data_IF_836330048873
#
_entry.id   IF_836330048873
#
_cell.length_a   1.000
_cell.length_b   1.000
_cell.length_c   1.000
_cell.angle_alpha   90.00
_cell.angle_beta   90.00
_cell.angle_gamma   90.00
#
_symmetry.space_group_name_H-M   'P 1'
#
loop_
_entity.id
_entity.type
_entity.pdbx_description
1 polymer ?
#
# COMPACT_ATOMS: atom_id res chain seq x y z
N UNK A 1 25.80 12.67 21.51
CA UNK A 1 26.56 13.66 20.74
C UNK A 1 25.70 13.11 19.00
N UNK A 2 25.33 13.54 18.58
CA UNK A 2 24.86 12.34 16.93
C UNK A 2 26.16 13.21 15.88
N UNK A 3 26.64 12.30 15.23
CA UNK A 3 27.68 12.86 14.35
C UNK A 3 26.82 12.80 13.08
N UNK A 4 26.51 14.33 12.54
CA UNK A 4 26.16 14.48 11.32
C UNK A 4 27.36 14.36 10.47
N UNK A 5 27.21 13.36 9.68
CA UNK A 5 28.33 12.80 8.47
C UNK A 5 27.59 14.51 7.01
N UNK A 6 29.15 14.89 6.39
CA UNK A 6 29.21 15.60 5.74
C UNK A 6 28.39 15.10 4.42
N UNK A 7 26.84 15.58 4.01
CA UNK A 7 26.74 14.89 2.92
C UNK A 7 27.63 15.24 1.70
N UNK A 8 27.74 14.77 0.82
CA UNK A 8 29.13 15.36 -0.17
C UNK A 8 28.45 15.91 -1.68
N UNK A 9 28.83 17.41 -1.22
CA UNK A 9 29.12 18.38 -1.91
C UNK A 9 29.13 17.91 -3.44
N UNK A 10 28.14 17.50 -4.68
CA UNK A 10 28.91 17.48 -5.68
C UNK A 10 28.60 18.95 -6.47
N UNK A 11 29.88 19.68 -6.59
CA UNK A 11 29.94 20.93 -7.24
C UNK A 11 29.60 20.04 -8.93
N UNK A 12 28.32 21.09 -9.40
CA UNK A 12 28.03 20.89 -11.01
C UNK A 12 28.84 22.05 -11.51
N UNK A 13 30.14 21.82 -12.25
CA UNK A 13 30.41 22.57 -13.43
C UNK A 13 29.51 23.21 -14.59
N UNK A 14 29.61 24.55 -14.22
CA UNK A 14 28.59 24.92 -15.06
C UNK A 14 29.01 25.04 -16.66
N UNK A 15 28.80 24.65 -17.68
CA UNK A 15 29.24 24.57 -18.68
C UNK A 15 28.26 26.04 -19.65
N UNK A 16 29.05 26.38 -20.22
CA UNK A 16 28.84 27.88 -21.13
C UNK A 16 27.58 27.19 -22.23
N UNK A 17 27.25 26.73 -22.55
CA UNK A 17 26.24 25.72 -23.20
C UNK A 17 24.59 25.56 -22.24
N UNK A 18 24.42 25.89 -21.03
CA UNK A 18 23.55 25.91 -20.52
C UNK A 18 23.11 27.39 -20.49
N UNK A 19 23.38 28.75 -21.36
CA UNK A 19 22.78 29.43 -21.11
C UNK A 19 22.21 29.92 -22.20
N UNK A 20 20.43 30.57 -21.84
CA UNK A 20 20.18 30.73 -22.99
C UNK A 20 20.73 32.02 -24.29
N UNK A 21 20.43 32.23 -25.32
CA UNK A 21 20.80 32.99 -26.67
C UNK A 21 21.98 33.94 -26.18
N UNK A 22 22.92 34.64 -26.14
CA UNK A 22 23.53 35.91 -25.82
C UNK A 22 23.17 37.15 -26.22
N UNK A 23 21.97 37.24 -25.53
CA UNK A 23 21.22 38.36 -25.04
C UNK A 23 22.24 39.21 -24.15
N UNK A 24 21.88 40.83 -24.16
CA UNK A 24 22.96 41.81 -23.53
C UNK A 24 22.40 41.39 -22.09
N UNK A 25 23.51 41.43 -21.72
CA UNK A 25 23.14 41.68 -19.81
C UNK A 25 22.84 42.71 -19.33
N UNK A 26 21.45 42.63 -19.10
CA UNK A 26 20.90 44.50 -18.47
C UNK A 26 21.04 44.22 -16.84
N UNK A 27 21.52 45.53 -16.49
CA UNK A 27 22.00 45.79 -15.31
C UNK A 27 20.65 45.57 -14.28
N UNK A 28 20.81 44.58 -13.09
CA UNK A 28 19.98 43.96 -12.21
C UNK A 28 19.66 42.17 -12.91
N UNK A 29 20.21 42.09 -13.81
CA UNK A 29 20.12 40.10 -14.06
C UNK A 29 21.00 39.51 -13.35
N UNK A 30 21.90 40.28 -12.96
CA UNK A 30 23.15 39.15 -12.35
C UNK A 30 22.81 38.33 -10.74
N UNK A 31 22.17 38.96 -10.30
CA UNK A 31 21.62 38.26 -9.16
C UNK A 31 20.79 37.65 -9.30
N UNK A 32 20.09 37.06 -10.26
CA UNK A 32 18.94 35.73 -10.17
C UNK A 32 19.07 34.73 -10.30
N UNK A 33 18.81 34.25 -9.07
CA UNK A 33 18.67 32.68 -8.72
C UNK A 33 19.08 31.61 -10.10
N UNK A 34 20.31 30.90 -10.03
CA UNK A 34 20.36 30.25 -11.47
C UNK A 34 19.29 29.02 -11.22
N UNK A 35 18.57 28.66 -12.20
CA UNK A 35 17.94 27.06 -12.48
C UNK A 35 18.39 26.16 -12.15
N UNK A 36 18.52 25.70 -11.15
CA UNK A 36 19.66 24.15 -11.51
C UNK A 36 18.24 23.19 -11.33
N UNK A 37 17.79 22.13 -12.52
CA UNK A 37 16.97 21.24 -12.62
C UNK A 37 17.65 20.32 -11.94
N UNK A 38 19.09 19.80 -11.70
CA UNK A 38 19.46 18.41 -10.81
C UNK A 38 18.91 18.70 -9.28
N UNK A 39 18.58 19.94 -8.85
CA UNK A 39 18.44 19.99 -7.34
C UNK A 39 16.81 20.03 -7.09
N UNK A 40 16.09 19.54 -8.47
CA UNK A 40 14.74 18.76 -7.93
C UNK A 40 14.50 17.91 -7.60
N UNK A 41 15.21 17.45 -6.39
CA UNK A 41 15.21 15.83 -6.13
C UNK A 41 13.61 15.63 -5.43
N UNK A 42 12.84 14.70 -6.23
CA UNK A 42 11.45 14.07 -5.60
C UNK A 42 11.62 13.87 -4.08
N UNK A 43 11.38 14.58 -3.39
CA UNK A 43 11.41 14.19 -1.84
C UNK A 43 9.96 13.08 -1.49
N UNK A 44 10.13 11.96 -0.49
CA UNK A 44 9.14 11.74 0.02
C UNK A 44 8.67 12.58 1.07
N UNK A 45 7.04 12.30 1.06
CA UNK A 45 6.17 13.36 1.26
C UNK A 45 6.01 13.04 2.97
N UNK A 46 6.96 11.72 3.78
CA UNK A 46 6.29 11.59 5.10
C UNK A 46 8.02 12.21 5.93
N UNK A 47 9.15 11.19 4.89
CA UNK A 47 10.40 11.96 5.81
C UNK A 47 11.18 12.67 5.03
N UNK A 48 10.78 13.66 4.06
CA UNK A 48 11.19 15.04 3.32
C UNK A 48 12.95 14.24 2.67
N UNK A 49 13.07 12.85 2.86
CA UNK A 49 14.55 12.31 2.18
C UNK A 49 14.59 12.28 0.61
N UNK A 50 15.66 13.02 0.03
CA UNK A 50 15.31 12.78 -1.17
C UNK A 50 15.04 10.99 -2.09
N UNK A 51 14.48 11.33 -2.95
CA UNK A 51 13.92 9.89 -3.68
C UNK A 51 15.09 9.80 -4.49
N UNK A 52 15.46 7.94 -4.69
CA UNK A 52 16.61 7.68 -5.89
C UNK A 52 15.45 7.98 -7.14
N UNK A 53 16.39 8.10 -8.09
CA UNK A 53 15.90 8.24 -9.87
C UNK A 53 15.08 6.78 -10.08
N UNK A 54 15.50 5.94 -9.72
CA UNK A 54 14.66 5.11 -9.87
C UNK A 54 13.51 4.30 -9.16
N UNK A 55 13.00 5.38 -8.04
CA UNK A 55 12.09 5.33 -7.15
C UNK A 55 10.27 5.73 -8.09
N UNK A 56 9.78 4.57 -7.93
CA UNK A 56 8.78 4.43 -8.83
C UNK A 56 7.86 4.50 -7.51
N UNK A 57 6.79 5.60 -7.45
CA UNK A 57 5.88 5.95 -6.53
C UNK A 57 5.02 4.11 -6.80
N UNK A 58 5.06 3.25 -5.55
CA UNK A 58 4.55 2.10 -5.57
C UNK A 58 3.08 1.78 -6.42
N UNK A 59 3.28 1.66 -7.45
CA UNK A 59 2.12 1.82 -8.72
C UNK A 59 0.80 1.29 -7.92
N UNK A 60 -0.41 2.13 -8.97
CA UNK A 60 -1.88 1.52 -9.14
C UNK A 60 -1.48 0.00 -9.12
N UNK A 61 -1.52 -0.94 -7.84
CA UNK A 61 -1.36 -2.48 -8.47
C UNK A 61 -2.89 -2.84 -8.90
N UNK A 62 -3.20 -3.48 -10.13
CA UNK A 62 -4.81 -4.04 -10.18
C UNK A 62 -4.96 -4.97 -9.49
N UNK A 63 -6.83 -4.92 -9.08
CA UNK A 63 -7.13 -6.01 -8.10
C UNK A 63 -6.88 -7.39 -8.71
N UNK A 64 -6.50 -8.10 -7.82
CA UNK A 64 -6.22 -9.78 -8.13
C UNK A 64 -7.43 -10.50 -8.57
N UNK A 65 -8.21 -9.85 -7.45
CA UNK A 65 -9.74 -10.51 -7.43
C UNK A 65 -10.81 -9.67 -8.35
N UNK A 66 -11.48 -10.47 -8.81
CA UNK A 66 -12.40 -10.10 -9.62
C UNK A 66 -13.85 -9.42 -8.52
N UNK A 67 -15.09 -8.27 -8.87
CA UNK A 67 -15.89 -7.98 -8.09
C UNK A 67 -16.81 -9.05 -8.18
N UNK A 68 -17.30 -9.41 -9.17
CA UNK A 68 -18.38 -10.61 -9.18
C UNK A 68 -17.44 -12.19 -9.22
N UNK A 69 -16.17 -12.12 -8.65
CA UNK A 69 -15.69 -13.32 -8.19
C UNK A 69 -16.39 -13.96 -7.17
N UNK A 70 -17.50 -13.77 -6.10
CA UNK A 70 -17.78 -14.33 -5.24
C UNK A 70 -17.44 -15.59 -4.95
N UNK A 71 -17.95 -16.51 -5.59
CA UNK A 71 -17.76 -17.80 -5.70
C UNK A 71 -16.29 -18.82 -5.70
N UNK A 72 -15.33 -17.34 -5.68
CA UNK A 72 -13.78 -17.89 -5.95
C UNK A 72 -13.04 -18.69 -4.72
N UNK A 73 -14.13 -18.11 -3.64
CA UNK A 73 -13.97 -18.56 -2.09
C UNK A 73 -15.40 -18.65 -1.46
N UNK A 74 -15.60 -20.19 -1.52
CA UNK A 74 -16.69 -20.29 -0.96
C UNK A 74 -17.23 -20.44 0.37
N UNK A 75 -16.04 -20.40 1.74
CA UNK A 75 -16.18 -20.17 2.83
C UNK A 75 -16.88 -18.98 3.09
N UNK A 76 -16.43 -17.57 2.22
CA UNK A 76 -15.86 -15.58 2.16
C UNK A 76 -17.54 -15.96 1.64
N UNK A 77 -17.59 -16.33 0.58
CA UNK A 77 -19.12 -16.32 0.11
C UNK A 77 -20.07 -16.58 0.96
N UNK A 78 -19.93 -18.08 1.51
CA UNK A 78 -21.27 -18.20 2.49
C UNK A 78 -21.54 -17.46 3.74
N UNK A 79 -20.47 -17.00 4.18
CA UNK A 79 -20.09 -16.46 5.54
C UNK A 79 -20.39 -14.84 5.26
N UNK A 80 -20.41 -14.03 4.20
CA UNK A 80 -20.78 -13.12 4.05
C UNK A 80 -22.69 -12.74 3.22
N UNK A 81 -23.12 -14.10 3.02
CA UNK A 81 -23.90 -14.06 2.12
C UNK A 81 -25.20 -13.94 3.74
N UNK A 82 -24.77 -14.66 4.86
CA UNK A 82 -25.83 -15.38 5.81
C UNK A 82 -25.41 -14.26 6.90
N UNK A 83 -24.01 -13.91 7.24
CA UNK A 83 -23.27 -12.65 8.09
C UNK A 83 -22.26 -11.43 7.01
N UNK A 84 -22.80 -10.61 6.29
CA UNK A 84 -22.36 -10.11 5.96
C UNK A 84 -21.34 -9.14 6.79
N UNK A 85 -22.14 -8.88 8.11
CA UNK A 85 -21.81 -7.92 9.16
C UNK A 85 -20.29 -8.70 9.53
N UNK A 86 -20.00 -9.72 10.13
CA UNK A 86 -19.15 -10.81 10.21
C UNK A 86 -17.81 -10.48 9.08
N UNK A 87 -18.27 -10.78 7.89
CA UNK A 87 -17.09 -10.61 6.82
C UNK A 87 -16.56 -9.62 7.23
N UNK A 88 -16.85 -8.28 6.93
CA UNK A 88 -17.09 -7.12 7.15
C UNK A 88 -16.07 -6.75 8.59
N UNK A 89 -16.58 -6.82 9.80
CA UNK A 89 -15.74 -6.74 11.00
C UNK A 89 -14.17 -7.52 10.34
N UNK A 90 -14.50 -8.66 9.85
CA UNK A 90 -12.84 -9.45 9.46
C UNK A 90 -12.19 -8.61 8.70
N UNK A 91 -12.89 -8.11 7.78
CA UNK A 91 -11.98 -7.35 6.99
C UNK A 91 -11.54 -6.29 7.11
N UNK A 92 -12.39 -5.08 8.30
CA UNK A 92 -11.88 -4.03 9.05
C UNK A 92 -10.34 -4.51 10.24
N UNK A 93 -11.00 -5.49 11.01
CA UNK A 93 -9.76 -6.42 11.39
C UNK A 93 -8.21 -6.33 11.05
N UNK A 94 -8.40 -7.21 9.70
CA UNK A 94 -7.25 -7.42 9.07
C UNK A 94 -6.86 -6.04 8.30
N UNK A 95 -7.69 -5.22 8.17
CA UNK A 95 -7.08 -3.98 8.04
C UNK A 95 -6.58 -3.04 8.90
N UNK A 96 -6.62 -3.17 10.06
CA UNK A 96 -6.52 -2.59 11.80
C UNK A 96 -6.10 -2.95 12.51
N UNK A 97 -5.17 -3.40 12.67
CA UNK A 97 -5.13 -4.41 13.81
C UNK A 97 -5.33 -3.56 15.06
N UNK A 98 -5.27 -2.51 15.63
CA UNK A 98 -5.86 -2.08 16.96
C UNK A 98 -7.23 -2.11 16.98
N UNK A 99 -8.14 -2.60 15.90
CA UNK A 99 -9.78 -2.61 15.99
C UNK A 99 -10.19 -3.61 15.77
N UNK A 100 -10.52 -4.34 17.11
CA UNK A 100 -11.40 -6.03 17.00
C UNK A 100 -12.70 -5.79 16.29
N UNK A 101 -12.49 -7.19 15.48
CA UNK A 101 -13.37 -7.31 14.00
C UNK A 101 -15.51 -7.22 14.92
N UNK A 102 -15.57 -7.62 15.90
CA UNK A 102 -16.75 -6.70 16.71
C UNK A 102 -17.20 -6.30 16.83
N UNK A 103 -16.66 -4.75 16.77
CA UNK A 103 -16.61 -3.38 17.13
C UNK A 103 -17.52 -2.56 15.80
N UNK A 104 -16.89 -2.85 14.13
CA UNK A 104 -16.93 -2.46 13.32
C UNK A 104 -18.28 -3.90 12.46
N UNK A 105 -18.64 -5.29 12.94
CA UNK A 105 -19.84 -5.85 12.78
C UNK A 105 -20.71 -5.43 13.29
N UNK A 106 -20.61 -5.44 14.73
CA UNK A 106 -22.08 -4.55 15.67
C UNK A 106 -22.71 -3.04 14.72
N UNK A 107 -21.52 -2.43 14.84
CA UNK A 107 -21.95 -1.47 13.66
C UNK A 107 -22.65 -1.28 12.73
N UNK A 108 -22.11 -2.16 12.07
CA UNK A 108 -22.70 -2.84 10.75
C UNK A 108 -23.91 -3.51 10.91
N UNK A 109 -24.01 -4.78 11.90
CA UNK A 109 -25.20 -5.11 12.10
C UNK A 109 -26.33 -4.51 12.58
N UNK A 110 -26.11 -3.37 13.12
CA UNK A 110 -27.29 -2.45 13.47
C UNK A 110 -27.73 -1.17 12.89
N UNK A 111 -26.65 -0.82 11.65
CA UNK A 111 -26.94 0.54 10.96
C UNK A 111 -27.80 -0.30 9.58
N UNK A 112 -27.58 -2.03 8.76
CA UNK A 112 -28.09 -2.19 7.98
C UNK A 112 -28.98 -3.73 8.46
N UNK A 113 -28.86 -4.59 9.17
CA UNK A 113 -29.43 -5.34 9.44
C UNK A 113 -30.57 -5.39 10.68
N UNK A 114 -30.35 -4.45 11.54
CA UNK A 114 -31.14 -4.11 12.66
C UNK A 114 -32.30 -2.91 12.36
N UNK A 115 -31.71 -1.96 11.22
CA UNK A 115 -33.21 -1.56 10.63
C UNK A 115 -34.35 -2.42 9.72
N UNK A 116 -33.40 -2.96 8.90
CA UNK A 116 -34.46 -4.11 7.94
C UNK A 116 -35.02 -4.54 8.80
N UNK A 117 -34.65 -5.43 10.30
CA UNK A 117 -35.50 -6.17 10.58
C UNK A 117 -36.47 -5.28 11.49
N UNK A 118 -36.09 -4.14 12.32
CA UNK A 118 -37.18 -3.36 12.34
C UNK A 118 -38.66 -3.01 11.50
N UNK A 119 -37.72 -2.36 10.27
CA UNK A 119 -38.76 -2.38 9.52
C UNK A 119 -40.01 -3.46 9.53
N UNK A 120 -38.95 -4.84 8.81
CA UNK A 120 -40.28 -6.00 8.70
C UNK A 120 -40.77 -5.68 9.67
N UNK A 121 -40.30 -5.99 11.36
CA UNK A 121 -41.48 -6.62 12.11
C UNK A 121 -42.32 -5.33 12.44
N UNK A 122 -42.56 -4.25 12.27
CA UNK A 122 -43.14 -2.56 12.12
C UNK A 122 -44.12 -2.98 11.05
N UNK A 123 -43.60 -3.99 10.11
CA UNK A 123 -45.10 -4.44 9.11
C UNK A 123 -45.67 -4.94 9.29
N UNK A 124 -45.14 -5.93 10.19
CA UNK A 124 -45.55 -7.54 10.30
C UNK A 124 -46.96 -7.06 11.53
N UNK A 125 -46.33 -6.35 12.39
CA UNK A 125 -46.82 -6.42 13.95
C UNK A 125 -48.17 -5.33 13.98
N UNK A 126 -47.59 -4.03 13.52
CA UNK A 126 -48.31 -2.49 13.02
C UNK A 126 -49.21 -2.31 12.23
N UNK A 127 -48.63 -3.17 10.89
CA UNK A 127 -49.23 -2.69 9.68
C UNK A 127 -48.30 -1.65 9.54
N UNK A 128 -48.68 -1.06 8.19
CA UNK A 128 -47.83 -0.16 7.29
C UNK A 128 -49.38 0.86 7.04
N UNK A 129 -49.29 2.04 7.49
CA UNK A 129 -49.31 3.46 7.34
C UNK A 129 -48.72 4.22 6.41
N UNK A 130 -49.17 4.65 4.99
CA UNK A 130 -48.51 5.53 4.16
C UNK A 130 -47.46 6.37 4.43
N UNK A 131 -47.66 7.31 5.77
CA UNK A 131 -46.70 8.43 6.55
C UNK A 131 -45.56 7.15 7.23
N UNK A 132 -45.85 6.10 7.83
CA UNK A 132 -44.92 5.12 8.56
C UNK A 132 -44.09 4.46 7.05
N UNK A 133 -44.27 4.11 6.35
CA UNK A 133 -43.74 3.80 5.15
C UNK A 133 -42.44 4.52 4.41
N UNK A 134 -42.95 6.14 4.63
CA UNK A 134 -42.43 7.13 3.97
C UNK A 134 -41.24 7.18 4.92
N UNK A 135 -41.59 7.36 6.17
CA UNK A 135 -40.37 7.33 7.33
C UNK A 135 -39.47 6.46 7.42
N UNK A 136 -40.24 5.30 7.35
CA UNK A 136 -39.09 4.06 7.23
C UNK A 136 -38.13 3.81 5.97
N UNK A 137 -38.68 3.98 4.33
CA UNK A 137 -38.03 4.15 3.50
C UNK A 137 -37.03 5.54 3.06
N UNK A 138 -37.48 6.64 3.59
CA UNK A 138 -36.41 7.49 4.06
C UNK A 138 -35.19 7.06 4.91
N UNK A 139 -35.36 6.53 6.29
CA UNK A 139 -34.49 5.94 7.17
C UNK A 139 -33.67 5.04 6.08
N UNK A 140 -34.04 3.95 5.70
CA UNK A 140 -33.48 2.89 5.70
C UNK A 140 -32.47 3.52 4.24
N UNK A 141 -32.97 4.05 3.32
CA UNK A 141 -32.27 4.73 2.23
C UNK A 141 -30.86 5.29 2.78
N UNK A 142 -31.23 6.49 3.64
CA UNK A 142 -30.41 6.86 4.67
C UNK A 142 -29.24 6.33 5.35
N UNK A 143 -29.64 4.78 5.93
CA UNK A 143 -29.07 4.39 6.65
C UNK A 143 -28.04 3.61 5.79
N UNK A 144 -28.55 3.15 4.46
CA UNK A 144 -27.89 2.34 3.29
C UNK A 144 -26.39 3.26 2.82
N UNK A 145 -27.09 4.52 2.49
CA UNK A 145 -26.33 5.28 1.92
C UNK A 145 -25.10 5.55 3.07
N UNK A 146 -25.10 5.61 4.47
CA UNK A 146 -24.51 6.02 5.02
C UNK A 146 -23.12 4.70 5.32
N UNK A 147 -24.07 3.75 5.29
CA UNK A 147 -23.25 2.29 5.32
C UNK A 147 -21.94 2.13 4.17
N UNK A 148 -23.03 2.31 2.83
CA UNK A 148 -21.81 2.35 1.47
C UNK A 148 -20.55 3.56 1.97
N UNK A 149 -21.03 4.81 2.44
CA UNK A 149 -20.01 5.52 2.75
C UNK A 149 -18.87 5.23 3.69
N UNK A 150 -19.34 4.40 5.07
CA UNK A 150 -18.48 3.81 5.91
C UNK A 150 -17.46 2.70 5.07
N UNK A 151 -18.18 1.87 4.62
CA UNK A 151 -17.40 0.68 3.78
C UNK A 151 -16.65 1.07 2.57
N UNK A 152 -17.30 2.06 1.97
CA UNK A 152 -16.26 2.89 0.70
C UNK A 152 -14.99 3.34 1.48
N UNK A 153 -15.44 3.92 2.70
CA UNK A 153 -13.80 4.59 3.41
C UNK A 153 -12.59 3.39 3.97
N UNK A 154 -13.33 2.31 4.48
CA UNK A 154 -12.70 1.19 4.27
C UNK A 154 -11.78 0.61 2.80
N UNK A 155 -12.50 0.57 1.55
CA UNK A 155 -12.25 -0.09 0.59
C UNK A 155 -10.95 0.92 0.35
N UNK A 156 -11.23 2.52 0.45
CA UNK A 156 -10.05 3.44 -0.39
C UNK A 156 -9.25 3.03 1.15
N UNK A 157 -8.77 2.85 2.42
CA UNK A 157 -7.84 2.27 3.41
C UNK A 157 -7.15 1.28 2.89
N UNK A 158 -8.04 0.34 2.65
CA UNK A 158 -7.41 -1.21 1.48
C UNK A 158 -6.42 -0.59 0.47
N UNK A 159 -7.13 0.13 -1.00
CA UNK A 159 -6.28 0.45 -1.91
C UNK A 159 -5.21 1.25 -1.69
N UNK A 160 -5.09 2.28 -0.29
CA UNK A 160 -3.96 2.74 0.29
C UNK A 160 -3.23 2.02 0.25
N UNK A 161 -3.50 1.13 1.50
CA UNK A 161 -2.42 -0.27 2.32
C UNK A 161 -1.93 -0.69 1.10
N UNK A 162 -2.42 -1.44 0.16
CA UNK A 162 -2.21 -2.25 -0.76
C UNK A 162 -1.45 -1.86 -2.65
N UNK A 163 -1.58 -0.25 -2.27
CA UNK A 163 -1.35 -0.03 -3.65
C UNK A 163 -2.15 -0.19 -5.00
N UNK A 164 -3.58 -0.10 -4.51
CA UNK A 164 -4.30 -0.73 -5.58
C UNK A 164 -5.35 0.07 -6.24
N UNK A 165 -5.15 -0.11 -7.41
CA UNK A 165 -6.02 0.91 -8.68
C UNK A 165 -7.61 1.33 -8.41
N UNK A 166 -7.50 2.51 -7.95
CA UNK A 166 -8.92 3.22 -7.61
C UNK A 166 -10.08 2.22 -8.54
N UNK A 167 -11.36 1.95 -8.02
CA UNK A 167 -12.51 1.01 -8.88
C UNK A 167 -13.02 2.00 -10.03
N UNK A 168 -13.49 1.71 -11.68
CA UNK A 168 -14.00 2.57 -12.04
C UNK A 168 -15.24 3.53 -11.57
N UNK A 169 -15.92 2.76 -10.52
CA UNK A 169 -16.69 3.70 -9.79
C UNK A 169 -16.30 4.18 -8.36
N UNK A 170 -16.73 5.26 -8.22
CA UNK A 170 -16.32 6.10 -6.65
C UNK A 170 -16.71 5.22 -5.74
N UNK A 171 -15.85 4.73 -4.47
CA UNK A 171 -15.56 3.66 -3.61
C UNK A 171 -17.20 3.10 -2.91
N UNK A 172 -17.86 4.52 -2.63
CA UNK A 172 -19.20 4.41 -2.05
C UNK A 172 -20.51 4.08 -3.03
N UNK A 173 -19.77 4.53 -4.35
CA UNK A 173 -20.93 3.60 -5.53
C UNK A 173 -21.30 2.17 -5.35
N UNK A 174 -19.81 1.50 -5.45
CA UNK A 174 -19.51 0.36 -5.43
C UNK A 174 -20.31 -0.56 -4.01
N UNK A 175 -20.28 0.12 -3.20
CA UNK A 175 -20.76 -0.53 -1.99
C UNK A 175 -22.43 -0.39 -2.35
N UNK A 176 -22.40 0.57 -2.44
CA UNK A 176 -24.21 1.26 -2.96
C UNK A 176 -25.18 0.29 -3.78
N UNK A 177 -24.67 -0.22 -4.86
CA UNK A 177 -25.12 -1.18 -5.80
C UNK A 177 -24.17 -2.52 -5.27
N UNK A 178 -23.40 -2.96 -5.19
CA UNK A 178 -22.54 -4.39 -4.85
C UNK A 178 -21.91 -4.45 -4.01
N UNK A 179 -22.86 -3.98 -2.52
CA UNK A 179 -22.49 -3.99 -1.26
C UNK A 179 -21.73 -5.88 -0.98
N UNK A 180 -22.53 -6.77 -1.48
CA UNK A 180 -22.02 -8.40 -0.81
C UNK A 180 -20.46 -8.75 -1.77
N UNK A 181 -20.82 -8.23 -2.96
CA UNK A 181 -19.48 -8.16 -3.89
C UNK A 181 -17.96 -7.87 -3.74
N UNK A 182 -18.78 -6.49 -3.21
CA UNK A 182 -17.40 -5.39 -2.59
C UNK A 182 -16.94 -5.90 -1.50
N UNK A 183 -17.47 -6.32 -0.33
CA UNK A 183 -16.84 -7.15 1.06
C UNK A 183 -16.14 -8.61 0.18
N UNK A 184 -16.80 -9.07 -0.26
CA UNK A 184 -15.86 -10.21 -0.73
C UNK A 184 -14.77 -10.42 -1.17
N UNK A 185 -14.87 -9.04 -2.42
CA UNK A 185 -13.76 -8.93 -3.52
C UNK A 185 -12.36 -8.29 -2.43
N UNK A 186 -12.88 -8.02 -1.32
CA UNK A 186 -11.89 -7.10 -0.19
C UNK A 186 -11.45 -8.37 0.78
N UNK A 187 -12.25 -9.23 0.66
CA UNK A 187 -11.56 -10.30 1.84
C UNK A 187 -10.76 -11.31 1.11
N UNK A 188 -11.52 -11.43 -0.35
CA UNK A 188 -10.13 -12.35 -0.89
C UNK A 188 -9.02 -11.85 -1.54
N UNK A 189 -8.81 -9.95 -1.44
CA UNK A 189 -7.44 -9.65 -2.09
C UNK A 189 -6.93 -9.80 -0.71
N UNK A 190 -7.44 -9.66 0.10
CA UNK A 190 -6.46 -9.57 1.63
C UNK A 190 -5.96 -10.78 1.79
N UNK A 191 -6.63 -11.87 2.20
CA UNK A 191 -6.40 -13.24 2.07
C UNK A 191 -5.36 -13.94 1.37
N UNK A 192 -5.38 -13.05 0.00
CA UNK A 192 -4.27 -13.89 -1.48
C UNK A 192 -2.92 -13.26 -0.76
N UNK A 193 -3.20 -11.51 -0.56
CA UNK A 193 -1.85 -11.10 -0.16
C UNK A 193 -1.00 -11.19 1.18
N UNK A 194 -2.07 -12.06 2.03
CA UNK A 194 -1.11 -12.55 3.21
C UNK A 194 -0.87 -13.57 2.90
N UNK A 195 -1.12 -14.45 2.37
CA UNK A 195 -0.62 -15.91 1.51
C UNK A 195 0.62 -15.63 0.69
N UNK A 196 0.82 -15.02 0.34
CA UNK A 196 2.13 -14.39 -0.34
C UNK A 196 3.11 -13.65 0.27
N UNK A 197 2.83 -13.03 1.43
CA UNK A 197 4.08 -12.52 2.26
C UNK A 197 4.20 -13.65 3.32
N UNK A 198 3.76 -14.43 3.34
CA UNK A 198 4.23 -15.79 4.50
C UNK A 198 5.09 -16.98 3.35
N UNK A 199 4.92 -16.61 2.10
CA UNK A 199 5.63 -17.56 1.18
C UNK A 199 7.20 -16.85 0.50
N UNK A 200 7.24 -15.80 1.01
CA UNK A 200 8.34 -14.94 0.47
C UNK A 200 9.35 -15.81 1.82
N UNK A 201 10.61 -16.45 1.47
CA UNK A 201 11.73 -16.45 2.39
C UNK A 201 12.55 -15.51 2.88
N UNK A 202 12.46 -15.24 4.12
CA UNK A 202 13.64 -14.06 4.63
C UNK A 202 14.78 -13.79 3.92
N UNK A 203 15.09 -13.16 2.82
CA UNK A 203 16.54 -12.94 2.59
C UNK A 203 17.43 -12.18 3.94
N UNK A 204 18.19 -13.72 4.45
CA UNK A 204 18.83 -13.90 5.18
C UNK A 204 20.34 -12.83 4.40
N UNK A 205 20.06 -11.65 5.27
CA UNK A 205 21.05 -10.45 4.54
C UNK A 205 22.18 -10.66 5.80
N UNK A 206 23.14 -11.90 4.89
CA UNK A 206 24.46 -12.14 5.68
C UNK A 206 25.60 -10.79 6.02
N UNK A 207 25.90 -9.99 6.92
CA UNK A 207 25.84 -8.99 7.17
C UNK A 207 27.65 -9.53 6.67
N UNK A 208 28.20 -7.85 5.74
CA UNK A 208 29.86 -8.01 5.65
C UNK A 208 30.74 -8.49 6.50
N UNK A 209 31.48 -9.71 6.21
CA UNK A 209 32.89 -10.21 7.33
C UNK A 209 33.70 -8.93 7.12
N UNK A 210 33.85 -9.13 8.73
CA UNK A 210 34.47 -7.65 9.32
C UNK A 210 36.13 -7.74 8.59
N UNK A 211 35.55 -6.19 8.05
CA UNK A 211 37.12 -5.69 7.66
C UNK A 211 37.95 -5.49 8.98
N UNK A 212 39.02 -6.35 8.80
CA UNK A 212 40.15 -5.70 9.61
C UNK A 212 41.56 -4.72 9.01
N UNK A 213 41.51 -3.91 9.88
CA UNK A 213 41.94 -2.88 8.96
C UNK A 213 43.45 -3.00 9.48
N UNK A 214 44.56 -3.90 8.51
CA UNK A 214 45.81 -4.24 8.88
C UNK A 214 46.98 -2.93 8.44
N UNK A 215 46.90 -2.25 9.61
CA UNK A 215 48.15 -1.01 9.66
C UNK A 215 49.55 -1.49 9.42
N UNK A 216 50.12 -1.79 7.91
CA UNK A 216 51.21 -2.04 8.13
C UNK A 216 52.20 -1.06 7.20
N UNK A 217 52.89 -0.27 8.24
CA UNK A 217 53.88 1.05 8.05
C UNK A 217 55.03 -0.01 7.00
N UNK A 218 55.53 0.50 5.90
CA UNK A 218 56.71 0.81 5.49
C UNK A 218 57.39 -0.46 4.88
N UNK A 219 57.90 -0.59 3.78
CA UNK A 219 59.07 -0.96 3.16
C UNK A 219 58.89 -2.06 1.90
N UNK A 220 59.37 -1.92 0.67
CA UNK A 220 59.57 -2.69 -0.52
C UNK A 220 60.82 -2.67 -1.02
N UNK A 221 61.70 -3.59 -1.49
CA UNK A 221 61.08 -4.72 -1.92
C UNK A 221 62.53 -6.13 -1.58
N UNK A 222 61.60 -7.18 -1.71
CA UNK A 222 62.69 -8.21 -2.91
C UNK A 222 62.65 -9.75 -2.36
N UNK A 223 62.72 -9.96 -3.60
CA UNK A 223 62.46 -11.64 -3.62
C UNK A 223 61.38 -12.69 -3.71
N UNK A 224 61.33 -13.37 -4.68
CA UNK A 224 60.62 -14.54 -4.66
C UNK A 224 61.35 -16.04 -4.62
N UNK A 225 60.81 -17.33 -4.04
CA UNK A 225 59.98 -17.86 -5.34
C UNK A 225 58.91 -19.30 -5.74
N UNK A 226 58.52 -19.56 -6.31
CA UNK A 226 57.59 -20.75 -6.79
C UNK A 226 57.05 -21.32 -5.32
N UNK A 227 55.76 -21.83 -6.03
CA UNK A 227 55.48 -23.32 -5.84
C UNK A 227 54.06 -23.57 -6.78
N UNK A 228 54.20 -23.96 -7.58
CA UNK A 228 52.95 -25.52 -8.14
C UNK A 228 51.45 -25.28 -7.87
N UNK A 229 50.92 -25.07 -9.10
CA UNK A 229 49.41 -25.56 -9.83
C UNK A 229 48.98 -27.40 -9.31
N UNK A 230 48.81 -28.26 -8.99
CA UNK A 230 48.39 -29.36 -9.38
C UNK A 230 46.83 -29.72 -9.06
N UNK A 231 46.31 -29.81 -10.32
CA UNK A 231 45.04 -30.16 -10.42
C UNK A 231 45.00 -31.93 -10.34
N UNK A 232 44.44 -32.03 -8.84
CA UNK A 232 44.31 -33.80 -8.84
C UNK A 232 42.73 -34.33 -9.56
N UNK A 233 42.47 -35.02 -10.29
CA UNK A 233 41.48 -35.62 -11.11
C UNK A 233 41.82 -36.88 -10.65
N UNK A 234 41.08 -37.50 -9.59
CA UNK A 234 40.39 -39.04 -10.06
C UNK A 234 39.41 -39.52 -9.06
N UNK A 235 39.22 -40.75 -9.58
CA UNK A 235 37.27 -41.31 -10.06
C UNK A 235 36.89 -42.33 -9.10
N UNK A 236 36.30 -43.00 -9.14
CA UNK A 236 35.42 -44.07 -8.93
C UNK A 236 34.91 -44.74 -7.89
N UNK A 237 34.64 -45.68 -7.21
CA UNK A 237 32.99 -46.18 -7.92
C UNK A 237 31.93 -47.04 -7.10
N UNK A 238 31.09 -47.09 -7.15
CA UNK A 238 30.15 -48.41 -7.51
C UNK A 238 28.73 -48.44 -7.13
#
# INVERSE_FOLDING_TARGET
MMSEEPVPSRYVKLTKEHDAPLEEIRPGELNQPVHVPQLEVRRCAECGQPLPESYQPPGDEAWTTGICGCSEDPESCWTGLFCPCVLFGRNVERLREDTPWTTPCICHALCVEGGVALAVATAVFHGIDPRTSFLIGEGLVFAWWMCGIYTGLFRQSLQKKYHLKNSPCDPCMVHCCMHWCAICQEHREMKGRLSDNLVMPMTVVNPPPVQEMSNRNSEVPETAPEQTQHVELETQAL
#
